data_IF_615913774213
#
_entry.id   IF_615913774213
#
_cell.length_a   1.000
_cell.length_b   1.000
_cell.length_c   1.000
_cell.angle_alpha   90.00
_cell.angle_beta   90.00
_cell.angle_gamma   90.00
#
_symmetry.space_group_name_H-M   'P 1'
#
loop_
_entity.id
_entity.type
_entity.pdbx_description
1 polymer ?
#
# COMPACT_ATOMS: atom_id res chain seq x y z
N UNK A 1 37.68 15.21 0.76
CA UNK A 1 36.06 16.22 0.36
C UNK A 1 35.23 15.47 -0.16
N UNK A 2 34.53 15.49 0.38
CA UNK A 2 32.73 14.72 0.23
C UNK A 2 32.06 16.14 -0.03
N UNK A 3 31.68 16.21 -1.39
CA UNK A 3 30.82 17.23 -1.62
C UNK A 3 29.34 16.53 -1.37
N UNK A 4 28.63 17.43 -0.89
CA UNK A 4 27.16 17.15 -0.07
C UNK A 4 26.37 17.55 -1.31
N UNK A 5 26.60 17.32 -2.39
CA UNK A 5 25.71 17.58 -3.80
C UNK A 5 24.23 17.44 -2.97
N UNK A 6 23.36 18.59 -2.37
CA UNK A 6 22.13 18.80 -2.23
C UNK A 6 21.29 19.14 -2.85
N UNK A 7 20.95 17.21 -3.57
CA UNK A 7 19.96 17.81 -4.72
C UNK A 7 19.00 18.51 -4.43
N UNK A 8 18.35 19.37 -4.87
CA UNK A 8 17.11 20.47 -4.29
C UNK A 8 16.04 19.48 -4.74
N UNK A 9 15.53 19.08 -3.64
CA UNK A 9 14.04 18.34 -3.22
C UNK A 9 13.13 19.16 -4.16
N UNK A 10 12.43 18.60 -4.64
CA UNK A 10 11.31 19.16 -5.67
C UNK A 10 10.18 19.61 -5.04
N UNK A 11 10.60 21.09 -4.21
CA UNK A 11 9.70 21.86 -3.58
C UNK A 11 8.72 21.88 -4.78
N UNK A 12 7.53 21.28 -4.27
CA UNK A 12 6.16 21.63 -5.35
C UNK A 12 6.24 22.75 -5.66
N UNK A 13 6.06 24.03 -6.60
CA UNK A 13 5.63 25.46 -7.22
C UNK A 13 3.86 25.09 -6.37
N UNK A 14 3.67 24.93 -5.17
CA UNK A 14 2.92 24.46 -4.42
C UNK A 14 1.39 24.41 -4.40
N UNK A 15 0.65 22.95 -3.98
CA UNK A 15 -0.84 22.66 -4.17
C UNK A 15 -1.66 23.53 -3.46
N UNK A 16 -1.14 25.03 -2.52
CA UNK A 16 -1.48 25.50 -1.22
C UNK A 16 -2.60 26.47 -1.20
N UNK A 17 -3.24 27.06 -2.71
CA UNK A 17 -4.18 27.41 -3.55
C UNK A 17 -5.35 26.29 -3.32
N UNK A 18 -4.90 25.06 -3.58
CA UNK A 18 -5.79 24.26 -3.54
C UNK A 18 -6.48 23.75 -2.71
N UNK A 19 -7.79 23.81 -2.37
CA UNK A 19 -8.35 22.42 -1.04
C UNK A 19 -7.29 21.44 -0.82
N UNK A 20 -7.02 21.12 0.58
CA UNK A 20 -6.68 20.19 1.26
C UNK A 20 -8.03 19.19 0.48
N UNK A 21 -6.32 18.12 -0.07
CA UNK A 21 -6.65 16.49 -0.63
C UNK A 21 -7.60 15.64 0.61
N UNK A 22 -8.88 15.95 0.96
CA UNK A 22 -9.11 14.91 2.34
C UNK A 22 -9.23 13.34 1.88
N UNK A 23 -8.98 12.89 0.31
CA UNK A 23 -9.24 11.28 -0.45
C UNK A 23 -7.80 11.30 0.15
N UNK A 24 -6.30 12.23 0.53
CA UNK A 24 -5.34 11.27 0.34
C UNK A 24 -5.26 9.90 1.23
N UNK A 25 -4.42 9.10 0.80
CA UNK A 25 -4.11 8.02 1.18
C UNK A 25 -2.29 8.14 1.62
N UNK A 26 -2.18 7.15 2.64
CA UNK A 26 -0.74 7.02 2.87
C UNK A 26 0.09 5.87 3.58
N UNK A 27 0.64 5.12 3.35
CA UNK A 27 1.49 4.04 4.00
C UNK A 27 1.60 4.56 5.60
N UNK A 28 2.03 3.76 6.78
CA UNK A 28 1.88 4.35 7.88
C UNK A 28 3.51 5.45 8.13
N UNK A 29 4.34 5.10 7.20
CA UNK A 29 5.91 5.49 6.51
C UNK A 29 5.14 7.06 6.19
N UNK A 30 4.21 7.27 6.23
CA UNK A 30 3.84 8.52 5.19
C UNK A 30 4.14 8.99 3.81
N UNK A 31 4.34 7.07 2.91
CA UNK A 31 4.64 7.19 1.44
C UNK A 31 2.87 7.61 1.25
N UNK A 32 2.67 8.55 0.37
CA UNK A 32 1.54 8.71 -0.40
C UNK A 32 0.73 7.57 -1.53
N UNK A 33 0.07 6.99 -0.84
CA UNK A 33 -0.62 5.99 -1.95
C UNK A 33 -1.63 6.72 -3.14
N UNK A 34 -2.06 6.57 -3.91
CA UNK A 34 -3.63 6.30 -4.63
C UNK A 34 -4.76 5.42 -5.07
N UNK A 35 -5.58 5.48 -3.91
CA UNK A 35 -6.48 3.96 -4.07
C UNK A 35 -6.87 4.41 -5.73
N UNK A 36 -6.87 3.15 -6.40
CA UNK A 36 -7.10 2.92 -7.54
C UNK A 36 -8.28 3.76 -8.23
N UNK A 37 -9.35 3.83 -7.34
CA UNK A 37 -10.47 4.40 -7.80
C UNK A 37 -10.19 6.04 -8.79
N UNK A 38 -9.71 6.43 -7.10
CA UNK A 38 -9.16 7.80 -7.94
C UNK A 38 -8.19 7.78 -8.77
N UNK A 39 -7.22 6.88 -9.06
CA UNK A 39 -6.19 7.11 -9.53
C UNK A 39 -6.92 7.17 -11.44
N UNK A 40 -8.06 5.82 -11.33
CA UNK A 40 -8.99 5.93 -12.67
C UNK A 40 -9.38 7.14 -13.21
N UNK A 41 -9.59 8.24 -11.95
CA UNK A 41 -10.75 8.93 -12.35
C UNK A 41 -9.75 10.19 -12.38
N UNK A 42 -8.26 10.49 -12.03
CA UNK A 42 -7.29 11.79 -11.76
C UNK A 42 -7.30 12.02 -13.30
N UNK A 43 -7.76 12.75 -14.06
CA UNK A 43 -7.71 13.82 -15.64
C UNK A 43 -8.58 14.84 -15.30
N UNK A 44 -8.34 15.97 -16.21
CA UNK A 44 -8.93 16.96 -16.93
C UNK A 44 -10.71 16.66 -16.73
N UNK A 45 -11.58 17.32 -16.17
CA UNK A 45 -13.07 17.53 -16.59
C UNK A 45 -13.22 17.82 -17.76
N UNK A 46 -12.58 17.01 -18.93
CA UNK A 46 -13.29 16.90 -20.44
C UNK A 46 -14.28 17.04 -20.51
N UNK A 47 -14.98 17.77 -21.39
CA UNK A 47 -16.55 17.65 -21.67
C UNK A 47 -17.05 16.43 -22.25
N UNK A 48 -18.04 15.96 -21.82
CA UNK A 48 -18.51 14.43 -22.10
C UNK A 48 -18.47 14.35 -23.26
N UNK A 49 -17.83 13.03 -24.10
CA UNK A 49 -17.66 12.89 -25.19
C UNK A 49 -18.94 12.31 -25.97
N UNK A 50 -19.19 12.87 -26.93
CA UNK A 50 -20.01 12.43 -27.67
C UNK A 50 -20.34 10.91 -28.23
N UNK A 51 -21.56 9.76 -28.12
CA UNK A 51 -21.36 8.97 -28.70
C UNK A 51 -20.93 8.63 -30.11
N UNK A 52 -20.96 9.32 -31.04
CA UNK A 52 -20.82 9.67 -32.12
C UNK A 52 -19.91 9.93 -32.19
N UNK A 53 -18.98 10.43 -31.77
CA UNK A 53 -16.92 10.16 -31.67
C UNK A 53 -16.84 9.15 -31.34
N UNK A 54 -17.38 7.86 -30.42
CA UNK A 54 -16.67 6.92 -30.43
C UNK A 54 -16.95 6.30 -31.33
N UNK A 55 -18.00 5.45 -32.14
CA UNK A 55 -18.43 5.02 -33.57
C UNK A 55 -18.07 5.31 -34.20
N UNK A 56 -17.10 6.30 -34.64
CA UNK A 56 -16.01 6.86 -35.53
C UNK A 56 -14.79 6.37 -35.77
N UNK A 57 -14.26 6.11 -34.00
CA UNK A 57 -12.76 6.20 -33.76
C UNK A 57 -13.20 4.33 -33.98
N UNK A 58 -13.94 3.30 -33.40
CA UNK A 58 -14.45 1.93 -34.02
C UNK A 58 -13.97 1.76 -35.38
N UNK A 59 -14.23 2.76 -36.25
CA UNK A 59 -14.56 2.59 -37.72
C UNK A 59 -12.85 2.81 -38.23
N UNK A 60 -12.18 3.61 -38.03
CA UNK A 60 -10.72 3.41 -38.24
C UNK A 60 -9.96 2.10 -38.47
N UNK A 61 -8.80 2.34 -39.52
CA UNK A 61 -7.57 1.35 -39.09
C UNK A 61 -7.27 1.11 -38.22
N UNK A 62 -6.78 -0.44 -37.43
CA UNK A 62 -6.11 -0.59 -35.99
C UNK A 62 -5.27 0.24 -35.69
N UNK A 63 -3.89 0.43 -36.57
CA UNK A 63 -3.21 1.13 -36.95
C UNK A 63 -3.41 2.50 -36.06
N UNK A 64 -4.38 3.53 -36.76
CA UNK A 64 -5.13 4.68 -36.37
C UNK A 64 -5.32 4.73 -34.85
N UNK A 65 -6.69 3.08 -34.65
CA UNK A 65 -7.21 2.96 -33.10
C UNK A 65 -5.96 3.29 -32.05
N UNK A 66 -5.04 2.28 -32.80
CA UNK A 66 -3.78 2.39 -31.42
C UNK A 66 -2.88 3.49 -31.32
N UNK A 67 -2.44 4.12 -32.09
CA UNK A 67 -2.18 5.43 -32.19
C UNK A 67 -2.83 6.83 -31.58
N UNK A 68 -4.12 6.40 -31.63
CA UNK A 68 -4.79 7.53 -30.90
C UNK A 68 -4.67 7.10 -29.29
N UNK A 69 -4.98 6.02 -29.27
CA UNK A 69 -4.85 5.20 -27.74
C UNK A 69 -3.93 5.63 -27.40
N UNK A 70 -2.79 5.80 -27.78
CA UNK A 70 -0.99 6.55 -26.98
C UNK A 70 -1.39 7.82 -26.69
N UNK A 71 -2.19 9.01 -26.99
CA UNK A 71 -2.38 10.02 -26.84
C UNK A 71 -3.90 10.01 -25.46
N UNK A 72 -4.34 8.60 -25.05
CA UNK A 72 -5.39 8.96 -24.12
C UNK A 72 -4.81 8.87 -23.00
N UNK A 73 -5.05 9.92 -21.65
CA UNK A 73 -5.20 9.75 -20.31
C UNK A 73 -5.54 8.51 -19.86
N UNK A 74 -5.52 8.10 -18.31
CA UNK A 74 -5.52 7.18 -17.82
C UNK A 74 -6.82 6.68 -17.51
N UNK A 75 -7.52 7.80 -17.24
CA UNK A 75 -9.24 7.75 -17.77
C UNK A 75 -10.22 7.36 -18.75
N UNK A 76 -9.32 8.05 -20.19
CA UNK A 76 -10.40 7.97 -20.96
C UNK A 76 -9.75 6.54 -21.40
N UNK A 77 -8.09 5.81 -21.23
CA UNK A 77 -7.83 4.23 -21.38
C UNK A 77 -8.38 3.62 -20.56
N UNK A 78 -8.83 3.84 -19.36
CA UNK A 78 -9.90 2.89 -18.42
C UNK A 78 -11.25 2.89 -18.74
N UNK A 79 -11.87 4.23 -19.57
CA UNK A 79 -13.23 3.81 -19.99
C UNK A 79 -13.19 3.37 -20.87
N UNK A 80 -12.51 2.87 -22.26
CA UNK A 80 -11.97 1.94 -23.21
C UNK A 80 -11.88 1.44 -22.89
N UNK A 81 -11.27 0.24 -22.21
CA UNK A 81 -10.94 -0.88 -21.73
C UNK A 81 -12.24 -1.42 -21.52
N UNK A 82 -12.89 -0.78 -20.91
CA UNK A 82 -14.30 -1.23 -19.87
C UNK A 82 -15.22 -1.33 -20.94
N UNK A 83 -15.68 -0.45 -21.88
CA UNK A 83 -16.33 0.13 -23.14
C UNK A 83 -16.40 -0.76 -24.41
N UNK A 84 -15.51 -0.78 -24.95
CA UNK A 84 -15.47 -2.33 -26.28
C UNK A 84 -14.30 -3.32 -26.39
N UNK A 85 -14.96 -4.20 -26.08
CA UNK A 85 -13.94 -5.77 -26.46
C UNK A 85 -12.94 -5.52 -27.66
N UNK A 86 -13.08 -4.79 -27.96
CA UNK A 86 -11.82 -4.71 -29.57
C UNK A 86 -10.81 -4.02 -29.48
N UNK A 87 -11.06 -2.93 -28.98
CA UNK A 87 -9.50 -1.94 -28.30
C UNK A 87 -8.85 -2.70 -26.80
N UNK A 88 -10.13 -3.17 -25.71
CA UNK A 88 -9.71 -3.69 -24.67
C UNK A 88 -8.40 -3.79 -24.24
N UNK A 89 -8.03 -4.65 -25.18
CA UNK A 89 -6.28 -5.58 -25.04
C UNK A 89 -5.04 -4.17 -25.19
N UNK A 90 -5.11 -3.89 -26.33
CA UNK A 90 -4.60 -2.69 -26.63
C UNK A 90 -4.82 -1.50 -25.42
N UNK A 91 -5.64 -1.26 -25.32
CA UNK A 91 -6.10 -0.11 -24.19
C UNK A 91 -5.61 -0.33 -22.88
N UNK A 92 -5.47 -1.54 -22.38
CA UNK A 92 -5.01 -2.21 -21.48
C UNK A 92 -3.65 -2.39 -21.56
N UNK A 93 -2.95 -2.28 -22.03
CA UNK A 93 -1.69 -2.70 -22.54
C UNK A 93 -0.65 -1.09 -22.30
N UNK A 94 -1.46 -0.15 -22.64
CA UNK A 94 -0.96 1.08 -22.31
C UNK A 94 -1.40 1.70 -20.90
N UNK A 95 -2.51 1.52 -20.78
CA UNK A 95 -2.79 1.81 -19.11
C UNK A 95 -1.81 1.38 -18.23
N UNK A 96 -1.39 -0.37 -18.04
CA UNK A 96 -0.57 -0.80 -17.18
C UNK A 96 1.09 -0.64 -17.34
N UNK A 97 1.14 -0.02 -18.68
CA UNK A 97 2.92 0.39 -18.98
C UNK A 97 3.31 1.30 -18.40
N UNK A 98 2.95 2.53 -17.59
CA UNK A 98 3.64 3.53 -17.04
C UNK A 98 4.23 3.13 -15.74
N UNK A 99 5.73 3.46 -16.27
CA UNK A 99 6.84 3.10 -15.14
C UNK A 99 7.01 3.62 -14.07
N UNK A 100 6.04 5.53 -14.37
CA UNK A 100 6.01 5.93 -13.09
C UNK A 100 5.21 5.66 -12.04
N UNK A 101 4.42 5.06 -12.19
CA UNK A 101 3.29 4.28 -11.49
C UNK A 101 3.47 2.99 -11.04
N UNK A 102 3.44 2.64 -10.05
CA UNK A 102 3.50 1.23 -9.13
C UNK A 102 2.15 0.82 -8.50
N UNK A 103 2.14 0.11 -8.50
CA UNK A 103 1.01 -1.05 -7.91
C UNK A 103 1.57 -1.18 -6.41
N UNK A 104 1.21 -1.19 -5.10
CA UNK A 104 1.53 -1.49 -4.36
C UNK A 104 1.29 -2.85 -3.92
N UNK A 105 1.99 -4.02 -3.27
CA UNK A 105 1.49 -5.49 -3.62
C UNK A 105 2.38 -5.99 -1.98
N UNK A 106 1.22 -6.45 -1.25
CA UNK A 106 2.13 -7.44 0.29
C UNK A 106 2.73 -8.44 -0.19
N UNK A 107 4.07 -7.71 0.65
CA UNK A 107 5.18 -8.83 0.18
C UNK A 107 4.74 -9.89 0.98
N UNK A 108 4.17 -9.87 2.42
CA UNK A 108 3.59 -11.42 2.87
C UNK A 108 2.73 -12.01 2.45
N UNK A 109 1.77 -11.34 1.60
CA UNK A 109 0.97 -12.38 0.91
C UNK A 109 1.53 -13.33 -0.48
N UNK A 110 2.91 -12.51 -0.81
CA UNK A 110 3.30 -13.16 -2.17
C UNK A 110 4.40 -13.90 -1.84
N UNK A 111 4.95 -14.72 0.12
CA UNK A 111 5.81 -14.72 0.40
C UNK A 111 4.62 -16.22 0.90
N UNK A 112 3.60 -16.09 1.06
CA UNK A 112 2.36 -16.91 1.63
C UNK A 112 2.08 -17.64 0.14
N UNK A 113 2.21 -17.73 -0.54
CA UNK A 113 2.29 -18.28 -2.19
C UNK A 113 0.97 -17.27 -2.91
N UNK A 114 0.45 -16.53 -2.71
CA UNK A 114 -0.18 -15.73 -3.20
C UNK A 114 -1.95 -15.86 -3.22
N UNK A 115 -2.01 -16.48 -1.88
CA UNK A 115 -3.56 -17.05 -2.49
C UNK A 115 -4.31 -16.38 -2.36
N UNK A 116 -5.65 -16.07 -3.18
CA UNK A 116 -6.84 -15.31 -3.28
C UNK A 116 -7.98 -14.73 -2.08
N UNK A 117 -7.50 -16.11 -0.98
CA UNK A 117 -8.48 -15.53 0.78
C UNK A 117 -7.65 -14.58 1.39
N UNK A 118 -6.36 -14.36 1.05
CA UNK A 118 -5.45 -13.24 1.51
C UNK A 118 -5.53 -11.92 1.27
N UNK A 119 -5.99 -11.90 -0.05
CA UNK A 119 -5.75 -10.73 -0.39
C UNK A 119 -7.15 -10.46 -1.28
N UNK A 120 -7.11 -8.84 -0.88
CA UNK A 120 -9.09 -8.50 -1.41
C UNK A 120 -8.23 -7.92 -2.92
N UNK A 121 -7.13 -7.52 -3.27
CA UNK A 121 -6.80 -7.21 -4.51
C UNK A 121 -7.78 -8.10 -5.76
N UNK A 122 -8.00 -7.15 -7.01
CA UNK A 122 -8.29 -8.16 -8.64
C UNK A 122 -7.08 -9.00 -9.14
N UNK A 123 -7.13 -9.85 -8.94
CA UNK A 123 -6.15 -11.18 -9.24
C UNK A 123 -6.15 -10.67 -11.20
N UNK A 124 -6.97 -10.47 -11.47
CA UNK A 124 -7.60 -10.65 -13.12
C UNK A 124 -6.82 -9.04 -13.33
N UNK A 125 -7.15 -8.10 -12.78
CA UNK A 125 -6.09 -6.90 -13.07
C UNK A 125 -4.24 -7.16 -12.79
N UNK A 126 -4.58 -7.79 -11.50
CA UNK A 126 -2.84 -8.33 -10.78
C UNK A 126 -2.17 -8.38 -12.39
N UNK A 127 -2.43 -9.37 -13.48
CA UNK A 127 -2.16 -10.34 -14.32
C UNK A 127 -1.94 -9.45 -15.71
N UNK A 128 -2.43 -8.03 -15.49
CA UNK A 128 -2.40 -6.76 -16.15
C UNK A 128 -0.38 -5.93 -16.20
N UNK A 129 -0.45 -5.69 -14.30
CA UNK A 129 0.37 -5.02 -13.93
C UNK A 129 1.95 -4.91 -14.43
N UNK A 130 2.54 -4.00 -14.25
CA UNK A 130 3.96 -3.89 -15.02
C UNK A 130 5.26 -4.06 -14.22
N UNK A 131 4.68 -2.78 -13.69
CA UNK A 131 5.53 -1.62 -12.35
C UNK A 131 5.21 -2.38 -11.20
N UNK A 132 5.80 -3.03 -10.19
CA UNK A 132 5.12 -3.40 -9.33
C UNK A 132 6.00 -2.63 -7.55
N UNK A 133 5.83 -1.96 -6.53
CA UNK A 133 6.40 -1.81 -5.44
C UNK A 133 5.95 -3.27 -4.63
N UNK A 134 6.81 -4.07 -4.37
CA UNK A 134 6.69 -4.94 -2.90
C UNK A 134 6.87 -4.25 -1.86
N UNK A 135 5.52 -4.30 -0.59
CA UNK A 135 5.81 -3.55 0.34
C UNK A 135 6.37 -4.27 1.61
N UNK A 136 6.96 -5.07 2.89
CA UNK A 136 7.00 -5.51 3.41
C UNK A 136 7.31 -4.98 4.57
N UNK A 137 6.30 -5.06 5.40
CA UNK A 137 5.74 -4.29 6.71
C UNK A 137 6.76 -5.34 8.09
N UNK A 138 7.16 -4.18 8.57
CA UNK A 138 7.80 -4.28 9.98
C UNK A 138 7.10 -5.82 10.89
N UNK A 139 5.64 -5.65 10.62
CA UNK A 139 4.64 -6.58 11.65
C UNK A 139 4.74 -8.28 10.92
N UNK A 140 5.09 -8.21 9.93
CA UNK A 140 5.16 -9.27 9.21
C UNK A 140 6.35 -9.59 8.65
N UNK A 141 7.08 -9.21 8.58
CA UNK A 141 8.73 -9.28 7.93
C UNK A 141 9.68 -10.29 8.98
N UNK A 142 8.97 -10.95 9.24
CA UNK A 142 9.62 -12.25 9.96
C UNK A 142 9.69 -13.09 8.95
N UNK A 143 10.86 -13.18 8.03
CA UNK A 143 10.88 -13.57 6.97
C UNK A 143 11.67 -15.33 7.45
N UNK A 144 11.64 -15.27 8.57
CA UNK A 144 11.97 -16.36 8.92
C UNK A 144 11.19 -17.02 9.90
N UNK A 145 9.58 -16.70 9.28
CA UNK A 145 8.68 -17.24 10.03
C UNK A 145 8.01 -18.61 9.13
N UNK A 146 8.05 -19.72 9.46
CA UNK A 146 7.60 -20.59 8.57
C UNK A 146 5.91 -20.59 7.88
N UNK A 147 6.35 -20.22 6.64
CA UNK A 147 4.73 -20.03 5.89
C UNK A 147 4.61 -21.42 5.48
N UNK A 148 3.69 -22.36 6.48
CA UNK A 148 3.35 -23.70 6.09
C UNK A 148 2.14 -23.49 5.45
N UNK A 149 1.99 -23.89 4.07
CA UNK A 149 0.87 -24.06 3.46
C UNK A 149 0.04 -22.44 3.72
N UNK A 150 0.56 -21.37 3.49
CA UNK A 150 0.44 -19.83 3.50
C UNK A 150 0.10 -19.13 4.95
N UNK A 151 -0.06 -20.62 6.10
CA UNK A 151 -0.07 -19.56 7.32
C UNK A 151 1.24 -19.20 7.95
N UNK A 152 1.31 -18.59 8.21
CA UNK A 152 2.12 -18.17 9.44
C UNK A 152 2.70 -18.73 10.73
N UNK A 153 3.24 -19.98 10.65
CA UNK A 153 3.99 -20.58 12.50
C UNK A 153 4.81 -19.44 12.67
N UNK A 154 4.36 -18.99 13.93
CA UNK A 154 5.19 -18.64 14.88
C UNK A 154 6.27 -19.40 15.58
N UNK A 155 6.83 -20.08 14.89
CA UNK A 155 7.81 -20.82 15.57
C UNK A 155 8.95 -19.99 15.86
N UNK A 156 9.42 -19.88 17.42
CA UNK A 156 10.70 -19.50 17.52
C UNK A 156 11.54 -20.01 17.67
N UNK A 157 12.00 -19.69 16.41
CA UNK A 157 13.55 -20.45 15.67
C UNK A 157 14.56 -20.02 16.29
N UNK A 158 14.82 -19.05 17.07
CA UNK A 158 15.84 -17.94 17.31
C UNK A 158 17.27 -18.72 18.08
N UNK A 159 16.71 -19.52 18.74
CA UNK A 159 18.04 -20.31 19.75
C UNK A 159 18.28 -21.64 19.22
N UNK A 160 17.92 -22.50 18.42
CA UNK A 160 18.20 -23.54 18.27
C UNK A 160 19.12 -24.53 16.63
N UNK A 161 19.27 -23.52 15.69
CA UNK A 161 19.46 -24.37 14.35
C UNK A 161 20.22 -23.13 13.37
N UNK A 162 21.42 -22.83 14.12
CA UNK A 162 22.31 -22.00 12.76
C UNK A 162 22.64 -22.88 11.69
N UNK A 163 22.22 -24.24 11.08
CA UNK A 163 21.94 -24.83 10.08
C UNK A 163 21.32 -25.07 9.02
N UNK A 164 20.28 -24.73 9.69
CA UNK A 164 18.61 -25.14 8.87
C UNK A 164 18.46 -23.74 7.77
N UNK A 165 18.82 -22.72 8.69
CA UNK A 165 18.59 -21.13 8.19
C UNK A 165 19.00 -20.91 6.27
N UNK A 166 20.29 -21.37 5.96
CA UNK A 166 20.32 -21.27 4.55
C UNK A 166 19.60 -21.37 3.53
N UNK A 167 18.96 -22.95 3.81
CA UNK A 167 18.34 -23.52 2.72
C UNK A 167 16.98 -23.32 2.70
N UNK A 168 16.01 -22.68 4.00
CA UNK A 168 14.83 -22.42 3.64
C UNK A 168 14.98 -20.94 3.34
N UNK A 169 15.84 -19.86 3.71
CA UNK A 169 15.40 -18.64 2.94
C UNK A 169 16.19 -18.84 1.33
N UNK A 170 16.97 -19.98 0.26
CA UNK A 170 16.79 -20.23 -0.76
C UNK A 170 15.43 -20.89 -1.22
N UNK A 171 14.78 -21.27 -0.69
CA UNK A 171 13.44 -22.22 -0.91
C UNK A 171 12.26 -20.89 -1.21
N UNK A 172 12.20 -20.01 0.18
CA UNK A 172 11.31 -19.33 0.37
C UNK A 172 11.66 -17.95 -0.54
N UNK A 173 12.93 -17.36 -0.91
CA UNK A 173 12.90 -16.90 -2.02
C UNK A 173 12.53 -17.29 -3.65
N UNK A 174 12.83 -18.37 -3.40
CA UNK A 174 12.46 -19.28 -4.95
C UNK A 174 11.11 -19.29 -4.94
N UNK A 175 10.44 -19.40 -3.98
CA UNK A 175 8.98 -19.50 -3.93
C UNK A 175 8.12 -18.06 -4.12
N UNK A 176 8.63 -17.31 -3.42
CA UNK A 176 8.18 -15.82 -4.05
C UNK A 176 8.35 -15.87 -5.57
N UNK A 177 9.27 -15.46 -5.53
CA UNK A 177 9.49 -15.28 -7.11
C UNK A 177 8.71 -15.95 -8.71
N UNK A 178 8.43 -17.55 -7.83
CA UNK A 178 7.53 -18.23 -8.71
C UNK A 178 5.75 -17.92 -8.80
N UNK A 179 6.15 -18.14 -7.31
CA UNK A 179 4.48 -17.09 -7.18
C UNK A 179 4.12 -15.72 -7.28
N UNK A 180 5.14 -15.00 -8.05
CA UNK A 180 5.23 -13.39 -8.11
C UNK A 180 4.80 -14.04 -9.85
N UNK A 181 5.55 -14.21 -10.53
CA UNK A 181 5.45 -14.57 -11.85
C UNK A 181 4.71 -15.55 -12.56
N UNK A 182 3.14 -16.14 -11.46
CA UNK A 182 2.49 -16.97 -11.26
C UNK A 182 1.18 -15.57 -11.65
N UNK A 183 1.46 -14.88 -10.54
CA UNK A 183 0.46 -13.92 -10.27
C UNK A 183 0.22 -12.42 -10.97
N UNK A 184 1.64 -12.17 -11.22
CA UNK A 184 1.80 -11.21 -12.37
C UNK A 184 2.56 -11.17 -13.04
N UNK A 185 2.06 -12.15 -14.07
CA UNK A 185 2.90 -12.66 -15.13
C UNK A 185 2.94 -11.60 -16.36
N UNK A 186 2.73 -10.02 -16.21
CA UNK A 186 3.19 -9.40 -17.27
C UNK A 186 4.07 -8.27 -16.55
N UNK A 187 4.60 -8.92 -15.12
CA UNK A 187 5.69 -7.65 -14.47
C UNK A 187 6.85 -7.63 -14.63
N UNK A 188 7.64 -6.36 -15.42
CA UNK A 188 8.62 -5.97 -15.46
C UNK A 188 9.92 -5.79 -14.93
N UNK A 189 9.18 -4.84 -13.76
CA UNK A 189 9.95 -4.10 -13.01
C UNK A 189 9.27 -4.54 -11.87
N UNK A 190 10.21 -4.51 -10.27
CA UNK A 190 9.66 -5.13 -9.03
C UNK A 190 10.76 -4.12 -8.54
N UNK A 191 9.95 -3.24 -7.33
CA UNK A 191 11.05 -2.80 -6.55
C UNK A 191 10.50 -3.19 -5.01
N UNK A 192 11.67 -3.94 -4.18
CA UNK A 192 11.04 -4.61 -2.78
C UNK A 192 11.46 -3.57 -2.10
N UNK A 193 10.51 -2.53 -1.40
CA UNK A 193 10.73 -2.17 -0.32
C UNK A 193 10.25 -2.70 1.70
N UNK A 194 10.78 -2.53 2.21
CA UNK A 194 10.38 -2.30 3.65
C UNK A 194 10.18 -1.09 4.22
N UNK A 195 8.78 -1.47 5.12
CA UNK A 195 8.56 -0.28 6.01
C UNK A 195 9.46 -0.23 7.04
N UNK A 196 10.05 1.26 7.89
CA UNK A 196 11.12 1.16 8.80
C UNK A 196 12.05 0.59 9.28
N UNK A 197 12.42 -0.04 8.46
CA UNK A 197 14.01 -0.78 8.51
C UNK A 197 14.94 0.33 9.06
N UNK A 198 14.85 0.40 10.41
CA UNK A 198 16.33 1.06 10.83
C UNK A 198 17.51 0.15 10.85
N UNK A 199 18.50 0.91 11.00
CA UNK A 199 20.29 0.64 11.25
C UNK A 199 20.46 -0.92 12.21
N UNK A 200 19.15 -1.39 13.36
CA UNK A 200 18.96 -2.55 13.70
C UNK A 200 18.45 -3.67 13.06
N UNK A 201 18.15 -3.10 11.86
CA UNK A 201 16.96 -4.48 10.83
C UNK A 201 17.98 -5.25 9.78
N UNK A 202 19.27 -4.92 10.07
CA UNK A 202 20.52 -5.44 9.01
C UNK A 202 20.29 -6.88 8.19
N UNK A 203 19.11 -7.42 8.88
CA UNK A 203 19.13 -9.01 8.53
C UNK A 203 17.52 -8.53 8.12
N UNK A 204 16.89 -7.83 8.60
CA UNK A 204 15.63 -8.46 7.23
C UNK A 204 16.17 -6.99 5.72
N UNK A 205 16.84 -6.09 5.48
CA UNK A 205 17.38 -5.62 4.21
C UNK A 205 18.73 -6.49 3.80
N UNK A 206 19.35 -7.50 4.20
CA UNK A 206 20.71 -8.46 3.90
C UNK A 206 18.94 -9.95 3.04
N UNK A 207 18.40 -10.08 3.45
CA UNK A 207 17.54 -11.07 3.01
C UNK A 207 16.27 -9.85 1.80
N UNK A 208 16.12 -9.11 1.63
CA UNK A 208 15.79 -8.22 0.42
C UNK A 208 16.97 -8.14 -0.35
N UNK A 209 18.28 -8.37 -0.35
CA UNK A 209 19.45 -7.94 -1.40
C UNK A 209 19.46 -9.74 -1.73
N UNK A 210 19.39 -10.71 -1.30
CA UNK A 210 19.23 -11.55 -1.59
C UNK A 210 17.98 -11.92 -2.24
N UNK A 211 17.03 -11.71 -2.11
CA UNK A 211 15.63 -11.86 -3.00
C UNK A 211 16.01 -10.79 -4.71
N UNK A 212 16.74 -10.09 -4.18
CA UNK A 212 16.45 -8.71 -5.56
C UNK A 212 17.99 -10.04 -6.04
N UNK A 213 18.53 -10.60 -5.51
CA UNK A 213 19.97 -11.11 -5.88
C UNK A 213 19.60 -12.22 -6.67
N UNK A 214 18.81 -13.15 -6.43
CA UNK A 214 17.89 -14.34 -7.32
C UNK A 214 16.64 -13.86 -8.05
N UNK A 215 16.30 -12.72 -8.69
CA UNK A 215 15.67 -12.36 -9.59
C UNK A 215 15.63 -12.82 -10.84
N UNK A 216 14.19 -13.67 -10.95
CA UNK A 216 14.41 -14.21 -12.71
C UNK A 216 14.78 -13.61 -13.40
N UNK A 217 15.20 -14.08 -14.90
CA UNK A 217 15.02 -13.64 -16.56
C UNK A 217 14.16 -12.62 -16.98
N UNK A 218 14.24 -11.75 -17.26
CA UNK A 218 12.82 -10.90 -17.77
C UNK A 218 12.06 -9.91 -16.77
N UNK A 219 12.30 -9.99 -15.49
CA UNK A 219 11.79 -8.74 -14.52
C UNK A 219 13.42 -8.32 -14.01
N UNK A 220 13.63 -6.97 -13.68
CA UNK A 220 14.12 -5.91 -13.39
C UNK A 220 13.81 -5.93 -11.82
N UNK A 221 14.80 -6.61 -10.77
CA UNK A 221 14.32 -6.24 -9.02
C UNK A 221 15.35 -5.16 -8.66
N UNK A 222 14.34 -4.30 -8.01
CA UNK A 222 15.79 -3.50 -7.44
C UNK A 222 15.05 -3.21 -5.86
N UNK A 223 16.24 -2.53 -4.81
CA UNK A 223 15.82 -2.51 -3.26
C UNK A 223 15.37 -0.97 -3.13
N UNK A 224 14.50 -0.68 -2.38
CA UNK A 224 13.91 0.64 -1.67
C UNK A 224 14.35 0.52 -0.44
N UNK A 225 14.80 1.72 -0.09
CA UNK A 225 15.16 1.47 1.36
C UNK A 225 14.68 3.15 1.79
N UNK A 226 14.28 3.48 3.26
CA UNK A 226 14.38 4.85 3.53
C UNK A 226 15.91 5.41 3.55
N UNK A 227 15.62 6.63 3.41
CA UNK A 227 17.36 7.34 4.19
C UNK A 227 17.92 7.58 5.28
N UNK A 228 18.92 6.49 5.49
CA UNK A 228 18.68 7.19 7.24
C UNK A 228 19.25 7.91 7.86
N UNK A 229 19.60 8.88 6.98
CA UNK A 229 19.89 10.51 7.46
C UNK A 229 18.63 10.97 7.73
N UNK A 230 17.40 9.99 7.90
CA UNK A 230 15.91 11.03 8.25
C UNK A 230 15.23 9.88 9.18
N UNK A 231 14.85 10.46 10.43
CA UNK A 231 14.67 9.66 11.14
C UNK A 231 12.94 9.05 11.02
N UNK A 232 12.40 8.05 10.88
CA UNK A 232 11.80 6.90 10.44
C UNK A 232 10.19 7.53 10.59
N UNK A 233 9.58 8.86 10.93
CA UNK A 233 8.56 8.91 11.32
C UNK A 233 7.52 9.39 10.68
N UNK A 234 7.90 9.94 10.17
CA UNK A 234 6.69 11.09 8.83
C UNK A 234 7.21 11.63 7.96
N UNK A 235 8.29 11.84 7.14
CA UNK A 235 9.08 12.37 5.60
C UNK A 235 7.99 12.16 4.57
N UNK A 236 7.65 12.84 3.83
CA UNK A 236 7.38 12.27 2.45
C UNK A 236 9.11 11.87 2.46
N UNK A 237 9.04 10.61 2.49
CA UNK A 237 10.28 9.86 2.39
C UNK A 237 10.89 9.63 1.17
N UNK A 238 12.17 10.45 0.97
CA UNK A 238 12.57 10.21 -0.05
C UNK A 238 13.43 8.99 0.10
N UNK A 239 12.92 7.98 -0.60
CA UNK A 239 13.32 6.44 -0.70
C UNK A 239 15.11 6.89 -1.47
N UNK A 240 15.89 5.61 -1.23
CA UNK A 240 16.97 5.17 -1.87
C UNK A 240 17.04 4.42 -3.14
N UNK A 241 17.07 4.55 -3.83
CA UNK A 241 17.01 3.36 -4.76
C UNK A 241 18.06 2.79 -5.67
N UNK A 242 18.81 1.07 -5.19
CA UNK A 242 19.62 0.16 -5.42
C UNK A 242 19.05 -0.38 -6.51
N UNK A 243 20.03 -0.59 -7.33
CA UNK A 243 19.85 -1.77 -8.16
C UNK A 243 21.57 -2.65 -7.95
N UNK A 244 21.03 -4.32 -8.86
CA UNK A 244 22.38 -5.07 -8.47
C UNK A 244 23.01 -4.49 -9.71
N UNK A 245 24.39 -4.24 -9.45
CA UNK A 245 25.66 -4.28 -10.12
C UNK A 245 25.90 -5.34 -10.88
N UNK A 246 26.51 -6.27 -10.55
CA UNK A 246 27.19 -7.53 -10.63
C UNK A 246 26.65 -8.71 -10.05
N UNK A 247 26.74 -9.73 -10.44
CA UNK A 247 26.55 -11.15 -9.49
C UNK A 247 27.73 -11.88 -9.69
N UNK A 248 28.88 -11.35 -9.11
CA UNK A 248 30.30 -12.29 -9.14
C UNK A 248 29.69 -13.00 -8.30
N UNK A 249 30.08 -14.31 -8.52
CA UNK A 249 29.62 -15.67 -7.72
C UNK A 249 29.58 -16.03 -6.17
N UNK A 250 30.03 -15.31 -5.66
CA UNK A 250 29.28 -14.97 -4.27
C UNK A 250 29.12 -14.24 -3.49
N UNK A 251 28.91 -12.59 -4.50
CA UNK A 251 28.67 -11.53 -3.46
C UNK A 251 27.57 -10.60 -4.46
N UNK A 252 26.61 -10.70 -3.75
CA UNK A 252 25.88 -9.40 -4.76
C UNK A 252 26.07 -8.04 -4.25
N UNK A 253 26.66 -7.01 -5.27
CA UNK A 253 26.64 -5.99 -4.89
C UNK A 253 25.12 -4.98 -5.03
N UNK A 254 25.21 -3.77 -4.43
CA UNK A 254 23.74 -2.88 -4.63
C UNK A 254 24.85 -1.71 -4.87
N UNK A 255 24.71 -0.81 -6.12
CA UNK A 255 24.73 0.24 -6.00
C UNK A 255 23.16 1.22 -6.28
N UNK A 256 23.92 2.19 -5.47
CA UNK A 256 22.57 3.72 -5.41
C UNK A 256 22.40 4.12 -6.77
N UNK A 257 21.46 3.66 -7.50
CA UNK A 257 20.85 4.32 -8.32
C UNK A 257 20.02 5.70 -8.61
N UNK A 258 19.30 6.09 -7.49
CA UNK A 258 19.31 7.13 -6.65
C UNK A 258 19.05 7.57 -5.33
N UNK A 259 19.19 8.41 -4.93
CA UNK A 259 19.91 9.19 -3.59
C UNK A 259 17.75 9.67 -2.95
N UNK A 260 17.51 10.11 -4.58
CA UNK A 260 15.86 10.59 -4.28
C UNK A 260 14.95 9.92 -4.99
N UNK A 261 14.10 8.93 -4.67
CA UNK A 261 13.16 8.30 -5.51
C UNK A 261 12.07 8.13 -4.98
N UNK A 262 10.46 9.07 -5.10
CA UNK A 262 9.75 8.82 -5.20
C UNK A 262 8.29 8.77 -5.85
N UNK A 263 8.14 7.46 -6.04
CA UNK A 263 7.23 6.88 -7.23
C UNK A 263 6.02 7.32 -7.43
N UNK A 264 4.86 7.30 -8.03
CA UNK A 264 3.52 7.17 -7.85
C UNK A 264 3.01 6.18 -7.45
N UNK A 265 2.64 5.54 -6.29
CA UNK A 265 2.24 4.82 -5.36
C UNK A 265 0.63 4.67 -5.62
N UNK A 266 0.19 3.23 -6.14
CA UNK A 266 -1.47 3.21 -6.35
C UNK A 266 -1.57 1.72 -5.62
N UNK A 267 -2.68 1.98 -4.94
CA UNK A 267 -3.42 0.30 -4.13
C UNK A 267 -4.63 0.06 -5.88
N UNK A 268 -3.81 -1.24 -5.76
CA UNK A 268 -4.58 -2.80 -6.58
C UNK A 268 -6.19 -2.00 -6.70
N UNK A 269 -6.85 -2.13 -7.88
CA UNK A 269 -8.66 -2.34 -7.70
C UNK A 269 -8.82 -3.42 -6.79
N UNK A 270 -9.72 -3.23 -6.26
CA UNK A 270 -10.56 -4.18 -4.87
C UNK A 270 -11.05 -5.24 -6.34
N UNK A 271 -11.16 -6.89 -5.91
CA UNK A 271 -11.93 -7.74 -6.57
C UNK A 271 -13.07 -7.77 -6.31
N UNK A 272 -14.11 -8.11 -6.88
CA UNK A 272 -15.50 -8.38 -6.98
C UNK A 272 -15.75 -9.35 -6.52
N UNK A 273 -16.58 -9.84 -5.27
CA UNK A 273 -16.50 -10.97 -4.77
C UNK A 273 -18.00 -10.32 -4.17
N UNK A 274 -19.36 -11.68 -4.46
CA UNK A 274 -20.62 -11.14 -3.79
C UNK A 274 -20.92 -12.13 -2.06
N UNK A 275 -22.05 -12.17 -2.18
CA UNK A 275 -22.34 -13.21 -0.80
C UNK A 275 -21.36 -12.38 0.56
N UNK A 276 -21.68 -14.20 1.24
CA UNK A 276 -20.75 -13.54 2.75
C UNK A 276 -19.53 -12.91 2.73
N UNK A 277 -18.46 -13.99 1.87
CA UNK A 277 -17.29 -13.88 1.66
C UNK A 277 -16.89 -12.25 1.39
N UNK A 278 -17.48 -12.06 -0.03
CA UNK A 278 -17.12 -10.81 -0.26
C UNK A 278 -17.68 -9.58 0.55
N UNK A 279 -18.57 -9.79 1.80
CA UNK A 279 -19.15 -8.90 2.48
C UNK A 279 -18.03 -8.58 3.43
N UNK A 280 -17.58 -9.59 3.96
CA UNK A 280 -16.00 -9.36 5.15
C UNK A 280 -15.25 -9.34 4.25
N UNK A 281 -14.49 -9.76 3.41
CA UNK A 281 -13.52 -9.13 2.58
C UNK A 281 -13.58 -7.92 2.08
N UNK A 282 -15.10 -6.87 1.96
CA UNK A 282 -15.05 -5.49 1.70
C UNK A 282 -14.82 -4.63 3.02
N UNK A 283 -15.12 -5.25 3.94
CA UNK A 283 -15.07 -5.10 5.34
C UNK A 283 -13.54 -4.83 5.49
N UNK A 284 -12.91 -5.99 5.68
CA UNK A 284 -11.02 -5.62 5.34
C UNK A 284 -10.53 -5.09 4.73
N UNK A 285 -10.86 -4.93 3.58
CA UNK A 285 -10.40 -4.09 2.85
C UNK A 285 -10.89 -1.98 3.05
N UNK A 286 -12.03 -1.85 3.70
CA UNK A 286 -12.15 -0.84 4.21
C UNK A 286 -11.90 -0.07 4.95
N UNK A 287 -11.40 -0.69 6.10
CA UNK A 287 -10.48 -1.23 7.48
C UNK A 287 -9.17 -0.32 6.55
N UNK A 288 -8.77 -1.13 5.99
CA UNK A 288 -6.83 -0.76 5.55
C UNK A 288 -7.12 0.33 4.71
N UNK A 289 -8.01 0.90 3.88
CA UNK A 289 -8.34 2.42 3.43
C UNK A 289 -8.13 3.40 4.62
N UNK A 290 -9.50 2.96 5.80
CA UNK A 290 -9.34 3.87 6.81
C UNK A 290 -8.46 4.40 7.13
N UNK A 291 -6.92 3.22 7.30
CA UNK A 291 -5.83 3.68 8.08
C UNK A 291 -5.17 4.33 7.18
N UNK A 292 -5.02 3.79 6.05
CA UNK A 292 -4.25 4.79 4.90
C UNK A 292 -4.78 6.40 5.06
N UNK A 293 -6.24 6.70 5.08
CA UNK A 293 -6.86 8.04 5.30
C UNK A 293 -6.12 8.76 6.32
N UNK A 294 -6.42 7.83 7.40
CA UNK A 294 -6.28 8.66 8.83
C UNK A 294 -4.25 8.31 9.02
N UNK A 295 -3.34 8.27 8.07
CA UNK A 295 -2.53 8.15 8.11
C UNK A 295 -1.94 9.47 7.31
N UNK A 296 -2.62 9.45 6.59
CA UNK A 296 -2.69 10.80 5.13
C UNK A 296 -2.68 11.91 6.42
N UNK A 297 -3.97 12.58 7.01
CA UNK A 297 -4.11 13.21 7.95
C UNK A 297 -2.81 13.89 8.49
N UNK A 298 -2.16 13.30 9.24
CA UNK A 298 -0.74 13.85 9.76
C UNK A 298 -0.36 14.38 8.74
N UNK A 299 0.20 14.05 7.75
CA UNK A 299 0.87 14.30 6.96
C UNK A 299 0.01 15.78 6.17
N UNK A 300 -1.22 16.01 6.18
CA UNK A 300 -2.22 17.05 5.41
C UNK A 300 -1.50 18.22 6.70
N UNK A 301 -1.83 17.35 8.08
CA UNK A 301 -1.68 18.72 9.00
C UNK A 301 0.05 19.29 8.71
N UNK A 302 0.79 18.40 8.64
CA UNK A 302 2.24 18.98 8.68
C UNK A 302 1.97 20.07 6.99
N UNK A 303 1.54 19.34 6.70
CA UNK A 303 1.84 19.99 4.91
C UNK A 303 1.13 21.72 5.02
N UNK A 304 -0.22 21.72 6.33
CA UNK A 304 -1.04 22.88 5.93
C UNK A 304 -0.50 23.72 7.09
N UNK A 305 0.28 23.53 8.25
CA UNK A 305 0.73 24.22 9.18
C UNK A 305 2.39 25.15 8.30
N UNK A 306 2.82 24.31 7.71
CA UNK A 306 4.34 24.89 6.83
C UNK A 306 3.71 25.60 6.04
N UNK A 307 2.31 25.51 4.97
CA UNK A 307 1.92 26.35 3.63
C UNK A 307 1.66 27.44 4.51
N UNK A 308 0.52 27.33 5.63
CA UNK A 308 0.04 28.82 6.46
C UNK A 308 1.43 29.68 6.66
N UNK A 309 2.34 29.40 7.18
CA UNK A 309 3.40 30.23 7.89
C UNK A 309 3.94 30.56 6.63
N UNK A 310 4.67 29.56 5.62
CA UNK A 310 5.59 30.47 4.85
C UNK A 310 4.33 30.87 4.01
N UNK A 311 4.24 30.42 3.32
CA UNK A 311 2.99 31.02 2.19
C UNK A 311 1.85 32.23 2.09
N UNK A 312 1.12 32.23 3.75
CA UNK A 312 0.14 33.02 3.49
C UNK A 312 0.25 34.24 4.85
N UNK A 313 1.73 33.37 5.95
CA UNK A 313 1.57 35.08 6.32
C UNK A 313 3.17 35.14 6.25
N UNK A 314 3.66 34.62 4.65
CA UNK A 314 5.14 34.89 4.52
C UNK A 314 6.29 35.03 5.64
N UNK A 315 6.14 34.57 6.61
CA UNK A 315 6.73 34.53 7.57
C UNK A 315 7.35 33.18 8.05
N UNK A 316 8.37 32.98 9.15
CA UNK A 316 9.25 32.07 9.27
C UNK A 316 8.32 31.02 10.10
N UNK A 317 7.99 30.04 9.97
CA UNK A 317 7.18 28.87 10.50
C UNK A 317 8.16 28.58 11.87
N UNK A 318 7.50 28.81 12.76
CA UNK A 318 8.05 28.73 14.66
C UNK A 318 7.77 26.79 15.03
N UNK A 319 7.87 26.24 15.09
CA UNK A 319 8.08 24.78 15.99
C UNK A 319 6.72 25.02 16.64
N UNK A 320 5.23 24.11 16.60
CA UNK A 320 4.09 24.67 17.10
C UNK A 320 4.11 23.74 18.47
N UNK A 321 5.44 23.36 18.76
CA UNK A 321 5.41 21.93 19.95
C UNK A 321 6.24 23.47 21.02
N UNK A 322 5.33 23.27 21.90
CA UNK A 322 5.75 23.55 23.53
C UNK A 322 7.62 23.59 23.78
N UNK A 323 8.20 24.75 23.98
CA UNK A 323 9.62 24.79 24.46
C UNK A 323 10.62 24.28 23.05
N UNK A 324 9.83 24.30 21.83
CA UNK A 324 10.69 24.18 20.63
C UNK A 324 11.44 25.43 20.42
N UNK A 325 10.46 26.26 20.14
CA UNK A 325 11.00 27.60 19.32
C UNK A 325 12.25 27.49 17.83
N UNK A 326 12.01 26.52 17.09
CA UNK A 326 12.99 26.62 16.23
C UNK A 326 11.89 27.53 15.17
N UNK A 327 13.08 27.86 14.04
CA UNK A 327 12.40 28.90 13.62
C UNK A 327 12.89 28.16 12.22
N UNK A 328 12.04 28.05 10.90
CA UNK A 328 12.09 27.36 9.47
C UNK A 328 11.56 28.20 8.52
N UNK A 329 12.51 28.72 7.54
CA UNK A 329 12.22 30.00 6.58
C UNK A 329 12.30 29.45 5.12
N UNK A 330 12.47 28.00 4.75
CA UNK A 330 12.53 27.89 3.46
C UNK A 330 11.42 26.79 3.80
N UNK A 331 10.46 26.54 2.94
CA UNK A 331 10.08 24.78 2.34
C UNK A 331 10.50 23.52 3.02
N UNK A 332 9.81 22.90 3.57
CA UNK A 332 10.36 21.50 3.93
C UNK A 332 11.32 21.21 4.95
N UNK A 333 11.65 22.37 5.75
CA UNK A 333 12.53 22.68 6.80
C UNK A 333 11.93 22.26 8.29
N UNK A 334 10.35 22.78 8.11
CA UNK A 334 9.87 22.67 9.47
C UNK A 334 9.22 20.99 9.38
N UNK A 335 8.62 20.73 8.29
CA UNK A 335 8.73 19.11 8.02
C UNK A 335 9.93 18.12 8.37
N UNK A 336 11.01 18.24 8.00
CA UNK A 336 12.30 18.00 8.67
C UNK A 336 12.38 17.63 9.71
N UNK A 337 12.13 18.91 10.80
CA UNK A 337 12.29 19.12 12.20
C UNK A 337 11.79 18.39 12.82
N UNK A 338 10.18 18.24 12.16
CA UNK A 338 8.82 17.62 12.90
C UNK A 338 9.49 15.95 13.35
N UNK A 339 9.94 15.31 12.16
CA UNK A 339 9.93 14.23 12.22
C UNK A 339 10.94 13.84 12.97
N UNK A 340 12.01 15.18 12.49
CA UNK A 340 13.65 14.20 13.52
C UNK A 340 13.49 14.39 14.73
N UNK A 341 12.65 15.09 15.31
CA UNK A 341 12.62 15.29 16.67
C UNK A 341 11.43 14.03 17.28
N UNK A 342 12.76 13.07 17.66
CA UNK A 342 12.46 11.38 17.94
C UNK A 342 10.85 11.32 18.63
N UNK A 343 10.41 10.27 18.84
CA UNK A 343 9.02 10.34 19.15
C UNK A 343 8.63 10.48 20.97
N UNK A 344 9.89 10.88 21.57
CA UNK A 344 9.84 11.55 22.50
C UNK A 344 8.99 12.69 22.99
N UNK A 345 9.38 13.82 21.65
CA UNK A 345 8.56 15.14 22.02
C UNK A 345 7.59 14.19 21.25
N UNK A 346 6.97 13.48 20.62
CA UNK A 346 5.56 13.39 19.49
C UNK A 346 4.54 13.21 20.92
N UNK A 347 5.24 12.31 21.78
CA UNK A 347 4.48 11.93 22.93
C UNK A 347 3.81 13.17 24.01
N UNK A 348 4.73 14.02 23.75
CA UNK A 348 4.42 15.67 24.25
C UNK A 348 3.17 16.35 23.90
N UNK A 349 2.17 16.05 22.62
CA UNK A 349 1.18 16.79 21.84
C UNK A 349 1.23 16.48 20.41
N UNK A 350 -0.37 16.63 20.06
CA UNK A 350 -0.04 16.98 18.53
C UNK A 350 -0.19 18.04 18.54
N UNK A 351 0.44 18.61 16.81
CA UNK A 351 0.80 19.72 16.62
C UNK A 351 -0.68 20.16 16.21
N UNK A 352 -1.27 21.62 16.46
CA UNK A 352 -2.60 22.36 16.04
C UNK A 352 -2.58 23.25 15.17
N UNK A 353 -3.68 23.31 14.31
CA UNK A 353 -4.02 23.94 13.16
C UNK A 353 -3.67 25.51 13.42
N UNK A 354 -2.92 26.06 12.89
CA UNK A 354 -2.17 27.54 13.01
C UNK A 354 -3.62 28.64 13.17
N UNK A 355 -4.53 28.80 12.31
CA UNK A 355 -5.94 29.15 12.31
C UNK A 355 -7.24 28.72 12.77
N UNK A 356 -8.18 28.98 12.96
CA UNK A 356 -9.56 28.87 13.42
C UNK A 356 -9.79 28.28 11.74
N UNK A 357 -9.80 28.81 10.91
CA UNK A 357 -10.48 28.30 9.13
C UNK A 357 -9.39 26.90 9.20
N UNK A 358 -8.38 26.59 9.12
CA UNK A 358 -7.86 25.15 9.45
C UNK A 358 -8.33 24.27 10.33
N UNK A 359 -8.41 24.66 11.50
CA UNK A 359 -9.05 24.15 12.80
C UNK A 359 -10.21 23.60 12.36
N UNK A 360 -10.89 24.65 12.12
CA UNK A 360 -12.63 23.96 11.68
C UNK A 360 -12.49 22.92 10.18
N UNK A 361 -11.56 23.16 9.61
CA UNK A 361 -11.42 21.80 8.53
C UNK A 361 -10.78 20.40 9.08
N UNK A 362 -10.09 20.60 10.52
CA UNK A 362 -9.63 19.29 10.14
C UNK A 362 -10.39 18.92 11.18
N UNK A 363 -11.40 19.43 12.21
CA UNK A 363 -12.10 19.13 13.06
C UNK A 363 -13.25 18.33 12.07
N UNK A 364 -13.80 19.09 10.89
CA UNK A 364 -14.49 18.53 10.08
C UNK A 364 -14.02 16.99 9.53
N UNK A 365 -13.35 16.95 8.91
CA UNK A 365 -12.16 15.89 8.26
C UNK A 365 -12.58 14.63 9.88
N UNK A 366 -12.41 15.03 10.94
CA UNK A 366 -12.23 14.28 12.35
C UNK A 366 -13.44 13.61 11.97
N UNK A 367 -14.86 14.24 12.10
CA UNK A 367 -15.78 13.65 12.36
C UNK A 367 -16.49 13.16 11.22
N UNK A 368 -15.82 13.23 9.96
CA UNK A 368 -15.69 12.22 8.56
C UNK A 368 -15.34 11.07 8.84
N UNK A 369 -14.06 11.30 9.52
CA UNK A 369 -13.26 10.03 9.82
C UNK A 369 -13.85 9.22 10.93
N UNK A 370 -14.35 9.76 11.76
CA UNK A 370 -15.18 9.19 12.92
C UNK A 370 -16.08 8.30 11.90
N UNK A 371 -17.37 8.97 11.05
CA UNK A 371 -17.97 8.43 10.75
C UNK A 371 -18.17 7.38 9.81
N UNK A 372 -17.04 7.32 8.74
CA UNK A 372 -16.18 6.27 8.27
C UNK A 372 -15.89 4.81 9.21
N UNK A 373 -15.07 4.92 10.33
CA UNK A 373 -15.09 4.05 11.60
C UNK A 373 -16.58 3.50 12.31
N UNK A 374 -17.37 4.62 12.83
CA UNK A 374 -18.82 3.85 13.04
C UNK A 374 -19.37 3.02 11.99
N UNK A 375 -19.26 3.18 10.73
CA UNK A 375 -19.80 2.81 9.72
C UNK A 375 -19.31 1.05 9.46
N UNK A 376 -17.93 1.11 9.42
CA UNK A 376 -17.18 0.53 9.87
C UNK A 376 -17.67 -0.86 10.89
N UNK A 377 -17.60 -0.45 11.58
CA UNK A 377 -18.01 -0.82 12.80
C UNK A 377 -19.21 -1.62 12.65
N UNK A 378 -20.51 -0.53 12.50
CA UNK A 378 -21.91 -1.20 12.51
C UNK A 378 -22.00 -2.25 11.53
N UNK A 379 -21.25 -2.18 10.52
CA UNK A 379 -20.64 -3.03 9.43
C UNK A 379 -20.55 -4.91 9.61
N UNK A 380 -19.12 -4.72 10.29
CA UNK A 380 -18.69 -5.67 11.62
C UNK A 380 -20.14 -6.35 12.29
N UNK A 381 -20.77 -5.75 13.20
CA UNK A 381 -21.78 -5.71 13.61
C UNK A 381 -22.83 -6.62 13.05
N UNK A 382 -23.24 -6.28 11.65
CA UNK A 382 -24.20 -6.38 11.23
C UNK A 382 -23.63 -8.35 10.34
N UNK A 383 -22.26 -8.25 10.45
CA UNK A 383 -22.01 -9.77 9.84
C UNK A 383 -22.20 -10.55 11.21
N UNK A 384 -21.75 -10.02 12.33
CA UNK A 384 -21.56 -10.93 13.25
C UNK A 384 -22.84 -11.03 14.14
N UNK A 385 -24.03 -10.20 13.81
CA UNK A 385 -25.49 -10.08 13.49
C UNK A 385 -26.25 -11.95 12.81
N UNK A 386 -25.59 -11.36 11.60
CA UNK A 386 -26.04 -12.48 10.35
C UNK A 386 -25.42 -13.93 10.68
N UNK A 387 -23.79 -14.18 11.30
CA UNK A 387 -23.14 -14.98 11.66
C UNK A 387 -23.86 -15.83 13.31
N UNK A 388 -24.72 -15.08 14.04
CA UNK A 388 -25.53 -15.97 14.90
C UNK A 388 -24.72 -16.15 16.14
N UNK A 389 -25.66 -16.68 17.16
CA UNK A 389 -25.02 -17.28 18.42
C UNK A 389 -23.85 -18.84 18.35
N UNK A 390 -23.35 -19.14 18.98
CA UNK A 390 -22.58 -20.81 19.22
C UNK A 390 -23.80 -21.43 19.03
N UNK A 391 -23.51 -22.50 18.76
CA UNK A 391 -24.56 -23.91 18.46
C UNK A 391 -25.91 -23.66 17.85
N UNK A 392 -26.21 -22.26 17.30
CA UNK A 392 -27.35 -22.00 16.33
C UNK A 392 -27.62 -22.11 15.02
N UNK A 393 -28.49 -22.82 14.86
CA UNK A 393 -28.79 -23.25 13.71
C UNK A 393 -28.17 -21.98 12.51
N UNK A 394 -28.85 -20.32 12.84
CA UNK A 394 -28.22 -19.28 11.64
C UNK A 394 -26.49 -19.70 12.00
N UNK A 395 -26.44 -19.69 13.05
CA UNK A 395 -24.15 -19.91 12.77
C UNK A 395 -24.01 -20.79 12.26
N UNK A 396 -24.86 -21.88 12.14
CA UNK A 396 -24.50 -23.47 11.07
C UNK A 396 -24.79 -22.84 9.74
N UNK A 397 -25.86 -22.25 9.15
CA UNK A 397 -26.45 -22.22 8.09
C UNK A 397 -25.29 -20.78 7.12
N UNK A 398 -25.01 -19.94 8.44
CA UNK A 398 -23.86 -18.89 8.10
C UNK A 398 -22.19 -19.69 7.59
N UNK A 399 -22.21 -20.47 8.55
CA UNK A 399 -21.08 -21.20 7.94
C UNK A 399 -21.10 -21.92 6.95
N UNK A 400 -22.38 -23.11 6.52
CA UNK A 400 -22.46 -23.28 5.61
C UNK A 400 -22.17 -22.72 4.27
N UNK A 401 -22.86 -21.64 4.23
CA UNK A 401 -22.81 -20.20 2.99
C UNK A 401 -22.08 -19.93 2.66
N UNK A 402 -20.74 -19.42 3.64
CA UNK A 402 -19.80 -18.69 4.00
C UNK A 402 -18.53 -19.57 2.79
N UNK A 403 -18.32 -21.74 3.09
CA UNK A 403 -17.80 -22.28 2.96
C UNK A 403 -17.78 -22.89 1.53
N UNK A 404 -19.40 -22.62 1.24
CA UNK A 404 -19.80 -23.48 0.16
C UNK A 404 -19.71 -22.11 -0.92
N UNK A 405 -19.34 -20.81 -0.62
CA UNK A 405 -19.12 -19.98 -1.37
C UNK A 405 -17.50 -19.85 -1.87
N UNK A 406 -16.67 -19.85 -0.95
CA UNK A 406 -15.60 -20.50 -1.08
C UNK A 406 -14.87 -21.36 -1.87
N UNK A 407 -15.76 -22.94 -1.38
CA UNK A 407 -15.35 -24.02 -2.26
C UNK A 407 -16.22 -23.59 -4.41
N UNK A 408 -16.80 -23.05 -4.29
CA UNK A 408 -17.67 -22.44 -5.29
C UNK A 408 -16.84 -21.44 -6.17
N UNK A 409 -15.89 -20.72 -5.50
CA UNK A 409 -15.35 -19.74 -6.36
C UNK A 409 -13.89 -20.47 -6.94
N UNK A 410 -13.95 -20.00 -8.39
CA UNK A 410 -12.88 -20.82 -8.64
C UNK A 410 -11.43 -19.63 -8.69
N UNK A 411 -11.24 -19.01 -7.72
CA UNK A 411 -10.23 -18.41 -7.47
C UNK A 411 -9.25 -19.22 -5.74
N UNK A 412 -10.71 -19.74 -5.02
CA UNK A 412 -10.29 -20.75 -3.85
C UNK A 412 -10.20 -22.11 -4.02
N UNK A 413 -11.32 -22.59 -4.21
CA UNK A 413 -11.44 -23.82 -4.77
C UNK A 413 -10.69 -24.63 -5.31
N UNK A 414 -8.97 -24.30 -5.77
CA UNK A 414 -8.35 -24.75 -6.54
C UNK A 414 -6.61 -25.24 -5.76
N UNK A 415 -6.70 -24.66 -4.28
CA UNK A 415 -5.53 -24.23 -3.85
C UNK A 415 -5.82 -24.91 -2.52
N UNK A 416 -6.86 -25.05 -1.79
CA UNK A 416 -7.22 -25.73 -0.45
C UNK A 416 -8.95 -25.91 -0.28
N UNK A 417 -8.85 -27.03 0.66
CA UNK A 417 -10.61 -26.90 1.38
C UNK A 417 -10.73 -25.85 2.41
N UNK A 418 -11.72 -25.11 1.66
CA UNK A 418 -12.35 -24.01 2.35
C UNK A 418 -11.68 -23.59 3.72
N UNK A 419 -12.11 -24.99 4.56
CA UNK A 419 -12.23 -24.90 5.85
C UNK A 419 -10.58 -24.78 6.08
N UNK A 420 -9.47 -24.86 5.74
CA UNK A 420 -7.79 -24.76 5.54
C UNK A 420 -7.80 -23.35 5.36
N UNK A 421 -8.85 -22.13 5.01
CA UNK A 421 -8.11 -21.08 3.90
C UNK A 421 -7.87 -20.04 5.33
N UNK A 422 -7.40 -19.27 5.09
CA UNK A 422 -6.69 -18.25 6.34
C UNK A 422 -7.76 -17.73 6.58
N UNK A 423 -8.83 -16.93 5.56
CA UNK A 423 -9.79 -16.30 4.93
C UNK A 423 -10.91 -16.71 6.13
N UNK A 424 -11.04 -18.04 5.95
CA UNK A 424 -12.11 -18.22 7.22
C UNK A 424 -11.69 -18.51 8.26
N UNK A 425 -10.08 -18.58 8.54
CA UNK A 425 -9.54 -18.53 10.17
C UNK A 425 -9.86 -17.33 10.69
N UNK A 426 -9.68 -16.39 9.51
CA UNK A 426 -9.43 -14.82 10.04
C UNK A 426 -11.41 -14.63 10.32
N UNK A 427 -12.15 -15.27 9.20
CA UNK A 427 -13.45 -14.63 9.85
C UNK A 427 -14.18 -14.85 11.04
N UNK A 428 -13.85 -16.74 11.18
CA UNK A 428 -13.89 -17.07 12.80
C UNK A 428 -13.86 -16.30 13.76
N UNK A 429 -12.47 -16.34 13.36
CA UNK A 429 -11.63 -15.24 14.63
C UNK A 429 -12.47 -13.99 14.89
N UNK A 430 -13.07 -13.03 13.51
CA UNK A 430 -13.60 -11.99 13.48
C UNK A 430 -15.14 -12.08 14.39
N UNK A 431 -15.64 -13.51 13.79
CA UNK A 431 -17.23 -13.59 14.26
C UNK A 431 -17.44 -13.99 15.44
N UNK A 432 -16.52 -14.52 16.51
CA UNK A 432 -16.64 -14.75 17.84
C UNK A 432 -16.08 -13.82 18.63
N UNK A 433 -16.30 -12.69 18.63
CA UNK A 433 -15.15 -12.11 19.42
C UNK A 433 -14.22 -11.79 19.95
N UNK A 434 -12.90 -12.96 19.62
CA UNK A 434 -11.71 -13.39 19.71
C UNK A 434 -11.05 -11.99 19.11
N UNK A 435 -11.51 -11.10 18.61
CA UNK A 435 -10.58 -10.26 17.89
C UNK A 435 -10.20 -9.20 19.10
N UNK A 436 -11.46 -9.13 20.34
CA UNK A 436 -10.98 -7.76 21.14
C UNK A 436 -10.56 -8.95 22.49
N UNK A 437 -9.77 -9.97 22.33
CA UNK A 437 -9.60 -10.85 23.22
C UNK A 437 -7.83 -11.28 23.14
N UNK A 438 -7.41 -10.95 21.81
CA UNK A 438 -6.01 -11.05 21.43
C UNK A 438 -5.13 -9.71 21.41
N UNK A 439 -4.57 -9.95 23.02
CA UNK A 439 -4.09 -8.43 23.23
C UNK A 439 -2.50 -8.54 22.45
N UNK A 440 -2.15 -9.40 21.62
CA UNK A 440 -1.33 -9.67 20.48
C UNK A 440 -1.39 -9.14 19.24
N UNK A 441 -2.34 -9.73 18.76
CA UNK A 441 -3.47 -9.39 17.21
C UNK A 441 -4.08 -8.23 17.48
N UNK A 442 -4.25 -7.24 18.23
CA UNK A 442 -4.93 -6.56 18.54
C UNK A 442 -5.15 -6.15 17.34
N UNK A 443 -6.49 -4.65 17.44
CA UNK A 443 -6.19 -3.51 16.16
C UNK A 443 -4.89 -2.72 16.56
N UNK A 444 -4.41 -2.63 17.70
CA UNK A 444 -3.42 -1.79 17.98
C UNK A 444 -1.87 -2.39 16.79
N UNK A 445 -1.60 -3.58 16.53
CA UNK A 445 -0.85 -3.47 15.74
C UNK A 445 -0.61 -3.72 13.96
N UNK A 446 -1.53 -4.18 13.70
CA UNK A 446 -2.28 -4.11 12.63
C UNK A 446 -2.66 -2.87 12.16
N UNK A 447 -2.75 -2.02 12.47
CA UNK A 447 -3.25 -0.56 12.61
C UNK A 447 -2.61 0.63 13.08
N UNK A 448 -1.95 0.29 13.78
CA UNK A 448 -0.99 1.49 14.71
C UNK A 448 -1.79 2.91 14.85
N UNK A 449 -2.82 2.14 15.77
CA UNK A 449 -3.80 3.24 16.48
C UNK A 449 -3.40 2.79 17.81
N UNK A 450 -2.46 3.49 18.24
CA UNK A 450 -2.67 4.48 19.62
C UNK A 450 -3.83 4.87 19.79
N UNK A 451 -4.56 4.57 20.60
CA UNK A 451 -5.86 5.30 21.68
C UNK A 451 -5.01 6.74 22.19
N UNK A 452 -6.21 7.69 21.60
CA UNK A 452 -6.23 8.92 21.96
C UNK A 452 -5.99 9.36 23.29
#
# INVERSE_FOLDING_TARGET
MRFRNHTPLITPKGPWLTSLNWDLCATASGEICTPFQHYVRQGQERAKPSLHSFTIFLRLPIELQNYILSFCDRKALWQVMRSSPSTRKEAAKLFWSKPAVRFVIDGPWLLSGGYPGITYSDLEACKCMRYLYVEFSHTSSNLGSEWLDGEQQHINFRDDVEGLASSYEEHQITEFWKTLRRRFPCAKDVVLGAEGIDESDAIVFEELIQMVGRCPDGISARLSRFCPDTPLTFRPVSRQLFQQTHADSSRFSLELTKASWSPQLVLPPIQKRSGPVGAYERWLHDGDLYNYIQNARKLLLIQAIEAYYLHTLQAACICPFPNCGRKFEEPGQWVLHYVSSDDSMHVLGKPSPPCETLYAAFADHEIRLKLILDRHDEYLDTLRKAWGEEGSDQRYIATQEFLEQLRDDPLCARQKEPEESQIWFEYQLAMNDGWHNYPDMTTRQRWGVDMI
#
